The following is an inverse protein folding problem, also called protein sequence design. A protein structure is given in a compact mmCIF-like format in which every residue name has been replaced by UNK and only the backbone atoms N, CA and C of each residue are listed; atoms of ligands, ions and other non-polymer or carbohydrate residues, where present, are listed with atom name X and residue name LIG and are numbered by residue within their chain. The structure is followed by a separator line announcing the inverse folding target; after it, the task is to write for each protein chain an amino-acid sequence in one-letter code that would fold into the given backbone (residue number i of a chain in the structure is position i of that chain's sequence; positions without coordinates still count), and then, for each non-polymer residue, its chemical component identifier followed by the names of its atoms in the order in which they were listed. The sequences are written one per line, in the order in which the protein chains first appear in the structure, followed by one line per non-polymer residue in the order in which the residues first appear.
data_IF_857740161154
#
_entry.id   IF_857740161154
#
_cell.length_a   1.000
_cell.length_b   1.000
_cell.length_c   1.000
_cell.angle_alpha   90.00
_cell.angle_beta   90.00
_cell.angle_gamma   90.00
#
_symmetry.space_group_name_H-M   'P 1'
#
loop_
_entity.id
_entity.type
_entity.pdbx_description
1 polymer ?
#
# COMPACT_ATOMS: atom_id res chain seq x y z
N UNK A 1 51.06 -2.69 3.63
CA UNK A 1 50.32 -3.98 4.40
C UNK A 1 49.52 -3.23 5.01
N UNK A 2 47.56 -3.37 4.24
CA UNK A 2 46.89 -3.22 4.90
C UNK A 2 46.10 -4.35 5.92
N UNK A 3 45.31 -4.17 7.03
CA UNK A 3 45.10 -5.67 7.40
C UNK A 3 43.84 -6.37 7.31
N UNK A 4 43.94 -7.57 7.42
CA UNK A 4 43.02 -8.45 7.13
C UNK A 4 41.76 -8.35 8.37
N UNK A 5 40.22 -7.98 7.76
CA UNK A 5 39.66 -7.81 9.02
C UNK A 5 38.64 -9.24 8.75
N UNK A 6 37.95 -9.96 10.04
CA UNK A 6 37.31 -10.73 10.13
C UNK A 6 36.31 -10.31 11.13
N UNK A 7 34.82 -10.50 10.46
CA UNK A 7 33.51 -9.67 11.50
C UNK A 7 32.77 -11.26 11.39
N UNK A 8 31.62 -10.82 12.38
CA UNK A 8 30.62 -11.47 12.99
C UNK A 8 29.17 -11.32 13.47
N UNK A 9 28.13 -11.82 12.73
CA UNK A 9 26.44 -11.09 13.29
C UNK A 9 26.08 -12.44 14.19
N UNK A 10 25.14 -12.35 15.32
CA UNK A 10 24.35 -13.29 15.67
C UNK A 10 23.09 -13.25 16.35
N UNK A 11 22.12 -14.29 16.33
CA UNK A 11 20.90 -14.20 16.92
C UNK A 11 20.62 -15.56 16.97
N UNK A 12 19.80 -15.58 18.16
CA UNK A 12 19.39 -16.78 19.17
C UNK A 12 18.16 -16.84 19.48
N UNK A 13 17.41 -17.76 19.52
CA UNK A 13 15.97 -17.82 20.16
C UNK A 13 16.02 -19.41 21.76
N UNK A 14 16.10 -18.46 22.60
CA UNK A 14 15.57 -19.52 23.66
C UNK A 14 14.00 -19.63 24.27
N UNK A 15 13.82 -21.01 25.11
CA UNK A 15 12.83 -21.22 25.26
C UNK A 15 11.98 -20.38 26.68
N UNK A 16 10.94 -20.67 27.44
CA UNK A 16 10.72 -20.26 28.91
C UNK A 16 11.03 -21.23 29.78
N UNK A 17 11.99 -20.39 30.63
CA UNK A 17 12.30 -20.92 32.18
C UNK A 17 11.93 -22.19 32.87
N UNK A 18 13.23 -22.87 33.77
CA UNK A 18 12.67 -23.37 34.29
C UNK A 18 14.43 -23.75 35.30
N UNK A 19 14.92 -23.35 36.54
CA UNK A 19 15.48 -23.65 37.22
C UNK A 19 16.29 -25.62 37.26
N UNK A 20 17.89 -25.17 38.10
CA UNK A 20 18.48 -26.15 38.40
C UNK A 20 19.70 -27.05 37.88
N UNK A 21 20.89 -26.19 38.52
CA UNK A 21 22.28 -26.78 38.63
C UNK A 21 23.30 -27.77 37.93
N UNK A 22 24.52 -26.73 37.61
CA UNK A 22 26.30 -27.53 37.80
C UNK A 22 26.75 -28.95 36.82
N UNK A 23 27.41 -28.68 35.62
CA UNK A 23 28.94 -29.15 36.29
C UNK A 23 29.65 -28.82 34.90
N UNK A 24 30.68 -28.39 34.96
CA UNK A 24 31.84 -28.89 34.00
C UNK A 24 32.17 -28.82 32.48
N UNK A 25 33.28 -28.23 32.56
CA UNK A 25 34.56 -28.12 31.42
C UNK A 25 34.05 -29.00 29.96
N UNK A 26 34.80 -27.81 29.14
CA UNK A 26 34.97 -28.12 27.66
C UNK A 26 36.96 -28.38 27.95
N UNK A 27 36.81 -29.95 27.17
CA UNK A 27 38.46 -30.03 26.90
C UNK A 27 37.92 -30.60 24.97
N UNK A 28 38.63 -29.81 24.33
CA UNK A 28 38.81 -30.22 22.98
C UNK A 28 38.84 -31.67 22.56
N UNK A 29 37.99 -32.36 21.59
CA UNK A 29 37.92 -33.15 20.63
C UNK A 29 36.93 -33.88 19.90
N UNK A 30 36.94 -34.19 18.86
CA UNK A 30 35.43 -35.54 17.86
C UNK A 30 35.60 -36.51 19.03
N UNK A 31 34.32 -36.36 19.08
CA UNK A 31 33.52 -37.95 19.32
C UNK A 31 31.96 -38.28 18.81
N UNK A 32 31.97 -38.82 18.43
CA UNK A 32 30.19 -39.39 17.68
C UNK A 32 29.81 -39.82 18.69
N UNK A 33 28.42 -39.34 19.32
CA UNK A 33 27.67 -40.44 20.16
C UNK A 33 26.29 -39.75 19.97
N UNK A 34 25.16 -40.82 18.97
CA UNK A 34 24.06 -40.30 19.12
C UNK A 34 23.39 -40.02 20.52
N UNK A 35 22.41 -39.43 21.00
CA UNK A 35 21.18 -38.96 21.15
C UNK A 35 20.39 -38.58 20.45
N UNK A 36 18.86 -38.85 20.20
CA UNK A 36 17.38 -38.67 19.43
C UNK A 36 16.79 -37.99 20.75
N UNK A 37 16.18 -36.75 20.01
CA UNK A 37 14.59 -36.40 21.08
C UNK A 37 15.53 -34.84 21.75
N UNK A 38 15.11 -34.12 21.27
CA UNK A 38 15.54 -32.32 21.32
C UNK A 38 16.15 -31.80 20.62
N UNK A 39 15.65 -31.16 19.75
CA UNK A 39 16.56 -30.57 18.70
C UNK A 39 16.93 -29.19 19.42
N UNK A 40 18.28 -29.10 19.32
CA UNK A 40 19.34 -27.91 20.04
C UNK A 40 18.77 -26.30 19.89
N UNK A 41 18.89 -25.35 20.53
CA UNK A 41 18.56 -24.06 19.41
C UNK A 41 19.55 -23.75 18.48
N UNK A 42 18.79 -23.74 17.31
CA UNK A 42 19.21 -23.12 16.11
C UNK A 42 20.27 -22.12 16.05
N UNK A 43 21.34 -22.00 16.69
CA UNK A 43 22.39 -20.89 16.16
C UNK A 43 22.76 -20.60 14.98
N UNK A 44 22.08 -19.41 14.29
CA UNK A 44 22.23 -18.96 13.15
C UNK A 44 24.19 -18.98 12.77
N UNK A 45 24.81 -19.02 11.52
CA UNK A 45 25.69 -19.15 11.19
C UNK A 45 26.34 -17.65 11.71
N UNK A 46 27.44 -17.41 11.55
CA UNK A 46 28.14 -16.38 11.66
C UNK A 46 28.01 -15.73 10.04
N UNK A 47 28.01 -14.22 9.81
CA UNK A 47 27.76 -13.86 8.60
C UNK A 47 29.45 -13.09 8.55
N UNK A 48 29.79 -13.35 7.79
CA UNK A 48 31.20 -12.77 7.39
C UNK A 48 31.09 -11.19 6.37
N UNK A 49 31.03 -10.12 6.74
CA UNK A 49 31.88 -9.07 5.89
C UNK A 49 30.46 -8.38 5.01
N UNK A 50 29.98 -9.42 4.43
CA UNK A 50 28.67 -9.15 3.11
C UNK A 50 27.68 -7.81 3.59
N UNK A 51 27.90 -7.31 4.80
CA UNK A 51 26.95 -5.98 5.50
C UNK A 51 27.84 -4.83 6.04
N UNK A 52 29.22 -5.19 5.92
CA UNK A 52 29.68 -3.48 6.53
C UNK A 52 30.78 -2.78 5.65
N UNK A 53 30.63 -1.88 5.59
CA UNK A 53 31.24 -0.62 5.16
C UNK A 53 32.63 -0.53 5.78
N UNK A 54 33.96 -0.89 4.90
CA UNK A 54 35.57 -0.81 6.08
C UNK A 54 35.41 0.49 5.93
N UNK A 55 35.03 1.73 4.63
CA UNK A 55 35.55 2.91 4.09
C UNK A 55 34.63 3.77 5.77
N UNK A 56 33.39 3.45 5.96
CA UNK A 56 32.91 3.97 6.91
C UNK A 56 32.51 3.45 8.59
N UNK A 57 33.19 2.35 8.70
CA UNK A 57 33.66 1.69 10.00
C UNK A 57 31.96 1.43 9.81
N UNK A 58 30.85 1.31 9.62
CA UNK A 58 29.77 1.15 9.43
C UNK A 58 29.40 -0.45 8.92
N UNK A 59 28.25 -0.78 10.11
CA UNK A 59 27.56 -2.59 9.47
C UNK A 59 26.19 -2.14 9.59
N UNK A 60 25.55 -2.83 8.66
CA UNK A 60 24.15 -2.60 8.38
C UNK A 60 23.49 -4.36 8.59
N UNK A 61 23.06 -4.57 8.86
CA UNK A 61 22.31 -6.12 8.82
C UNK A 61 20.79 -5.87 8.43
N UNK A 62 20.02 -6.20 6.82
CA UNK A 62 19.05 -5.93 6.74
C UNK A 62 17.79 -7.21 7.49
N UNK A 63 16.20 -6.29 6.76
CA UNK A 63 15.47 -6.90 8.03
C UNK A 63 14.88 -8.18 7.09
N UNK A 64 15.05 -8.31 5.98
CA UNK A 64 14.65 -9.71 5.12
C UNK A 64 15.63 -10.34 5.43
N UNK A 65 17.33 -9.95 5.64
CA UNK A 65 18.05 -11.27 5.88
C UNK A 65 17.51 -11.89 7.20
N UNK A 66 17.19 -11.32 8.31
CA UNK A 66 17.10 -11.47 9.96
C UNK A 66 16.22 -12.17 9.86
N UNK A 67 15.00 -11.96 8.47
CA UNK A 67 13.78 -12.99 8.23
C UNK A 67 13.75 -14.30 8.17
N UNK A 68 14.65 -13.94 7.23
CA UNK A 68 15.18 -15.59 6.48
C UNK A 68 15.79 -16.05 7.26
N UNK A 69 15.87 -15.71 8.36
CA UNK A 69 16.65 -16.83 9.58
C UNK A 69 16.11 -17.63 10.43
N UNK A 70 14.67 -17.12 10.51
CA UNK A 70 14.12 -18.08 11.03
C UNK A 70 13.20 -18.84 10.09
N UNK A 71 12.81 -20.32 10.63
CA UNK A 71 12.17 -20.97 9.34
C UNK A 71 10.92 -21.07 9.50
N UNK A 72 9.98 -19.72 10.20
CA UNK A 72 9.18 -20.14 10.55
C UNK A 72 8.30 -18.90 9.26
N UNK A 73 6.69 -19.23 9.05
CA UNK A 73 5.88 -18.12 8.39
C UNK A 73 5.37 -16.78 8.64
N UNK A 74 6.14 -16.67 9.49
CA UNK A 74 6.21 -14.95 10.02
C UNK A 74 6.75 -14.69 11.56
N UNK A 75 7.80 -13.28 11.32
CA UNK A 75 8.27 -13.20 12.90
C UNK A 75 7.20 -12.29 13.67
N UNK A 76 6.13 -12.34 13.11
CA UNK A 76 5.14 -10.94 13.80
C UNK A 76 4.79 -11.65 15.01
N UNK A 77 4.51 -10.56 16.11
CA UNK A 77 3.98 -10.68 17.45
C UNK A 77 5.77 -10.96 18.31
N UNK A 78 6.56 -11.43 17.67
CA UNK A 78 8.19 -12.09 18.29
C UNK A 78 9.14 -11.15 18.44
N UNK A 79 9.94 -11.07 19.51
CA UNK A 79 11.04 -10.48 19.82
C UNK A 79 12.38 -11.40 19.09
N UNK A 80 13.38 -10.74 18.48
CA UNK A 80 14.46 -11.19 17.98
C UNK A 80 15.51 -10.74 18.89
N UNK A 81 16.43 -11.21 19.30
CA UNK A 81 17.46 -10.86 19.59
C UNK A 81 19.00 -11.05 18.90
N UNK A 82 19.22 -9.54 18.32
CA UNK A 82 20.26 -9.53 17.86
C UNK A 82 21.42 -9.18 18.14
N UNK A 83 22.20 -9.98 18.38
CA UNK A 83 23.98 -9.65 18.53
C UNK A 83 24.84 -8.80 17.13
N UNK A 84 25.28 -8.54 17.86
CA UNK A 84 26.76 -7.56 16.86
C UNK A 84 28.37 -7.47 17.42
N UNK A 85 28.99 -8.24 16.71
CA UNK A 85 30.53 -7.97 16.96
C UNK A 85 31.43 -7.21 16.14
N UNK A 86 32.21 -6.96 16.18
CA UNK A 86 33.37 -6.27 14.85
C UNK A 86 34.25 -6.37 15.65
N UNK A 87 35.33 -7.35 15.15
CA UNK A 87 36.80 -7.14 14.60
C UNK A 87 37.91 -5.70 14.44
N UNK A 88 38.35 -5.91 15.27
CA UNK A 88 39.36 -4.57 15.10
C UNK A 88 40.89 -5.03 15.50
N UNK A 89 41.87 -4.95 14.67
CA UNK A 89 43.24 -5.59 14.94
C UNK A 89 43.18 -6.37 16.34
N UNK A 90 42.71 -7.59 16.34
CA UNK A 90 42.81 -8.33 17.39
C UNK A 90 41.86 -8.01 18.45
N UNK A 91 41.19 -6.99 18.73
CA UNK A 91 40.02 -7.01 20.09
C UNK A 91 38.75 -7.02 19.03
N UNK A 92 37.59 -7.51 20.10
CA UNK A 92 36.27 -7.31 19.56
C UNK A 92 35.36 -6.03 20.07
N UNK A 93 35.04 -5.42 19.36
CA UNK A 93 33.74 -4.52 20.02
C UNK A 93 32.59 -5.41 19.83
N UNK A 94 31.94 -5.24 20.72
CA UNK A 94 30.16 -5.19 20.54
C UNK A 94 29.39 -4.21 20.39
N UNK A 95 28.37 -4.93 20.16
CA UNK A 95 27.23 -3.93 20.09
C UNK A 95 26.49 -3.63 21.68
N UNK A 96 26.36 -2.42 22.10
CA UNK A 96 25.61 -1.75 23.69
C UNK A 96 24.82 -2.67 23.37
N UNK A 97 24.32 -3.14 24.65
CA UNK A 97 22.50 -3.75 24.70
C UNK A 97 23.20 -4.86 25.97
N UNK A 98 21.69 -5.85 25.96
CA UNK A 98 21.80 -6.90 27.36
C UNK A 98 22.72 -7.54 27.31
N UNK A 99 23.61 -7.92 28.36
CA UNK A 99 24.67 -8.78 28.29
C UNK A 99 23.97 -10.21 28.22
N UNK A 100 24.45 -10.96 27.35
CA UNK A 100 23.89 -12.41 27.32
C UNK A 100 24.73 -13.37 28.01
N UNK A 101 25.33 -12.47 29.13
CA UNK A 101 25.62 -13.63 30.60
C UNK A 101 25.90 -12.47 31.68
N UNK A 102 25.78 -13.39 32.86
CA UNK A 102 26.23 -12.12 34.28
C UNK A 102 27.93 -12.14 34.54
N UNK A 103 28.75 -12.68 33.73
CA UNK A 103 29.53 -13.31 34.37
C UNK A 103 30.23 -13.32 33.04
N UNK A 104 31.21 -11.77 33.34
CA UNK A 104 32.15 -12.18 31.93
C UNK A 104 32.15 -10.64 30.83
N UNK A 105 32.67 -10.15 29.92
CA UNK A 105 33.08 -9.24 28.84
C UNK A 105 32.65 -10.11 27.80
N UNK A 106 31.30 -10.57 27.58
CA UNK A 106 31.11 -11.33 26.32
C UNK A 106 29.45 -11.01 25.86
N UNK A 107 29.38 -10.29 25.02
CA UNK A 107 28.34 -9.96 23.59
C UNK A 107 27.33 -9.38 24.61
N UNK A 108 26.88 -7.91 23.98
CA UNK A 108 25.49 -7.56 24.26
C UNK A 108 24.34 -7.77 23.26
N UNK A 109 23.15 -7.81 23.29
CA UNK A 109 22.62 -7.57 22.51
C UNK A 109 21.48 -6.62 22.60
N UNK A 110 20.64 -6.04 21.67
CA UNK A 110 19.59 -5.78 21.24
C UNK A 110 17.94 -6.71 21.07
N UNK A 111 16.89 -6.32 21.66
CA UNK A 111 15.71 -6.47 21.03
C UNK A 111 15.08 -6.02 19.82
N UNK A 112 14.83 -6.93 18.64
CA UNK A 112 13.91 -6.21 17.96
C UNK A 112 12.43 -6.98 18.21
N UNK A 113 11.18 -5.61 18.36
CA UNK A 113 9.99 -6.58 18.41
C UNK A 113 9.40 -6.39 16.94
N UNK A 114 9.02 -7.00 16.68
CA UNK A 114 8.61 -7.22 15.21
C UNK A 114 6.94 -6.81 15.49
N UNK A 115 6.16 -5.78 15.50
CA UNK A 115 5.21 -5.52 15.94
C UNK A 115 4.22 -5.65 14.76
N UNK A 116 3.13 -6.18 15.00
CA UNK A 116 1.56 -6.34 14.11
C UNK A 116 0.70 -5.49 14.64
N UNK A 117 -0.07 -5.04 13.71
CA UNK A 117 -1.33 -4.16 13.45
C UNK A 117 -1.96 -5.84 14.28
N UNK A 118 -3.42 -6.04 15.36
CA UNK A 118 -4.08 -7.12 16.00
C UNK A 118 -4.50 -8.05 14.78
N UNK A 119 -4.83 -8.15 13.76
CA UNK A 119 -5.22 -8.70 12.55
C UNK A 119 -3.99 -9.67 12.21
N UNK A 120 -2.55 -9.43 12.30
CA UNK A 120 -1.93 -10.07 11.86
C UNK A 120 -1.35 -11.88 13.13
N UNK A 121 -1.60 -11.29 14.46
CA UNK A 121 -1.11 -11.67 15.47
C UNK A 121 -1.68 -13.24 16.03
N UNK A 122 -2.11 -13.76 14.99
CA UNK A 122 -3.56 -14.93 15.42
C UNK A 122 -3.61 -15.70 14.33
N UNK A 123 -2.97 -15.29 12.94
CA UNK A 123 -3.46 -15.98 12.09
C UNK A 123 -1.85 -16.16 11.14
N UNK A 124 -1.73 -17.29 10.70
CA UNK A 124 -0.48 -17.94 9.60
C UNK A 124 -0.72 -17.53 8.26
N UNK A 125 -1.78 -17.02 7.75
CA UNK A 125 -2.15 -15.99 7.10
C UNK A 125 -2.46 -14.81 7.21
N UNK A 126 -1.06 -13.68 7.06
CA UNK A 126 -1.45 -12.04 7.24
C UNK A 126 -2.18 -11.84 5.57
N UNK A 127 -3.57 -11.32 5.42
CA UNK A 127 -3.86 -11.46 4.60
C UNK A 127 -3.26 -10.46 3.58
N UNK A 128 -2.63 -10.49 2.25
CA UNK A 128 -1.72 -9.51 1.91
C UNK A 128 -3.14 -8.62 1.12
N UNK A 129 -3.56 -7.38 1.95
CA UNK A 129 -4.99 -6.90 1.83
C UNK A 129 -5.27 -6.46 0.35
N UNK A 130 -6.69 -7.10 0.30
CA UNK A 130 -7.08 -7.67 -1.27
C UNK A 130 -7.72 -6.42 -1.83
N UNK A 131 -7.64 -5.90 -2.79
CA UNK A 131 -8.21 -4.84 -3.56
C UNK A 131 -9.95 -4.78 -3.71
N UNK A 132 -10.71 -4.35 -3.48
CA UNK A 132 -11.93 -4.74 -3.42
C UNK A 132 -12.86 -3.56 -4.11
N UNK A 133 -14.10 -3.60 -4.81
CA UNK A 133 -14.41 -2.69 -5.48
C UNK A 133 -15.46 -2.18 -4.44
N UNK A 134 -14.88 -1.05 -4.22
CA UNK A 134 -15.87 0.24 -3.13
C UNK A 134 -16.61 0.87 -3.56
N UNK A 135 -16.97 1.66 -4.54
CA UNK A 135 -18.16 1.89 -5.49
C UNK A 135 -18.37 3.16 -6.59
N UNK A 136 -19.00 3.79 -6.90
CA UNK A 136 -18.94 4.42 -7.94
C UNK A 136 -18.75 5.93 -7.69
N UNK A 137 -17.42 6.63 -8.04
CA UNK A 137 -17.14 7.72 -7.99
C UNK A 137 -17.75 8.69 -9.02
N UNK A 138 -18.18 10.31 -8.19
CA UNK A 138 -18.55 11.14 -9.25
C UNK A 138 -17.62 12.35 -8.86
N UNK A 139 -17.08 13.20 -10.01
CA UNK A 139 -16.68 14.23 -9.89
C UNK A 139 -17.70 15.56 -9.05
N UNK A 140 -17.12 16.21 -7.76
CA UNK A 140 -18.22 17.43 -7.49
C UNK A 140 -17.69 18.33 -7.29
N UNK A 141 -17.92 19.71 -7.52
CA UNK A 141 -17.35 21.60 -7.39
C UNK A 141 -18.83 22.05 -7.03
N UNK A 142 -18.22 22.28 -5.65
CA UNK A 142 -19.16 23.17 -5.04
C UNK A 142 -19.60 24.33 -5.83
N UNK A 143 -21.35 25.09 -5.61
CA UNK A 143 -21.59 25.79 -6.30
C UNK A 143 -21.72 25.94 -7.79
N UNK A 144 -21.29 24.47 -8.62
CA UNK A 144 -21.65 24.33 -9.45
C UNK A 144 -21.95 23.00 -10.16
N UNK A 145 -21.61 22.25 -9.36
CA UNK A 145 -22.25 21.05 -9.67
C UNK A 145 -24.26 20.78 -9.85
N UNK A 146 -24.44 20.20 -11.08
CA UNK A 146 -25.87 20.55 -11.66
C UNK A 146 -26.72 19.20 -10.93
N UNK A 147 -27.86 19.11 -10.70
CA UNK A 147 -28.11 17.38 -9.82
C UNK A 147 -29.23 16.97 -11.72
N UNK A 148 -28.97 15.88 -12.10
CA UNK A 148 -30.02 15.34 -12.60
C UNK A 148 -31.91 15.92 -12.74
N UNK A 149 -32.22 16.35 -13.67
CA UNK A 149 -33.78 16.52 -12.79
C UNK A 149 -34.22 15.48 -13.41
N UNK A 150 -35.20 14.75 -12.90
CA UNK A 150 -35.82 13.59 -13.73
C UNK A 150 -36.77 13.83 -14.81
N UNK A 151 -37.20 15.43 -15.10
CA UNK A 151 -37.79 15.55 -16.40
C UNK A 151 -36.93 15.16 -17.24
N UNK A 152 -35.74 15.67 -17.49
CA UNK A 152 -34.64 16.02 -18.61
C UNK A 152 -34.86 14.32 -19.23
N UNK A 153 -34.80 13.40 -18.42
CA UNK A 153 -34.37 12.20 -18.74
C UNK A 153 -35.71 11.60 -19.28
N UNK A 154 -35.62 10.83 -20.34
CA UNK A 154 -36.82 10.44 -21.02
C UNK A 154 -37.71 9.39 -20.49
N UNK A 155 -36.89 8.27 -19.16
CA UNK A 155 -37.61 7.65 -18.67
C UNK A 155 -38.20 7.82 -17.15
N UNK A 156 -38.29 8.93 -16.92
CA UNK A 156 -38.97 9.43 -15.56
C UNK A 156 -38.22 8.61 -14.17
N UNK A 157 -37.02 8.50 -13.98
CA UNK A 157 -36.33 8.07 -13.57
C UNK A 157 -36.11 8.00 -12.19
N UNK A 158 -37.52 6.76 -11.66
CA UNK A 158 -38.14 6.46 -10.77
C UNK A 158 -36.86 5.63 -9.95
N UNK A 159 -36.02 6.05 -8.75
CA UNK A 159 -34.95 5.73 -8.26
C UNK A 159 -33.68 5.66 -8.47
N UNK A 160 -33.43 7.03 -9.01
CA UNK A 160 -31.97 7.03 -10.11
C UNK A 160 -31.71 8.51 -9.56
N UNK A 161 -31.89 8.72 -8.17
CA UNK A 161 -31.88 10.20 -7.65
C UNK A 161 -30.18 10.20 -6.82
N UNK A 162 -29.26 9.16 -8.09
CA UNK A 162 -28.04 8.53 -6.55
C UNK A 162 -26.84 8.52 -7.68
N UNK A 163 -27.24 8.62 -9.13
CA UNK A 163 -26.10 8.44 -10.15
C UNK A 163 -25.95 9.97 -10.59
N UNK A 164 -25.33 11.32 -10.24
CA UNK A 164 -24.85 11.88 -11.02
C UNK A 164 -25.10 13.60 -10.55
N UNK A 165 -24.43 14.11 -10.85
CA UNK A 165 -23.72 15.53 -10.93
C UNK A 165 -23.68 16.01 -12.64
N UNK A 166 -23.39 16.84 -13.31
CA UNK A 166 -23.42 17.25 -14.07
C UNK A 166 -23.06 18.85 -14.16
N UNK A 167 -22.19 19.27 -15.51
CA UNK A 167 -21.69 20.40 -15.38
C UNK A 167 -22.18 20.94 -16.58
N UNK A 168 -22.49 22.21 -16.55
CA UNK A 168 -22.93 23.40 -17.57
C UNK A 168 -21.65 24.53 -17.58
N UNK A 169 -20.86 24.31 -18.38
CA UNK A 169 -19.71 25.25 -18.72
C UNK A 169 -19.47 26.03 -19.69
N UNK A 170 -18.98 26.78 -19.80
CA UNK A 170 -18.70 27.89 -20.73
C UNK A 170 -17.52 27.48 -21.37
N UNK A 171 -17.38 27.17 -22.90
CA UNK A 171 -16.29 27.25 -23.39
C UNK A 171 -14.63 27.68 -23.10
N UNK A 172 -14.72 29.55 -22.80
CA UNK A 172 -14.38 30.36 -22.54
C UNK A 172 -13.55 29.59 -20.84
N UNK A 173 -14.41 29.57 -19.91
CA UNK A 173 -14.04 28.93 -19.24
C UNK A 173 -13.30 27.47 -18.49
N UNK A 174 -13.40 27.08 -19.67
CA UNK A 174 -13.35 25.85 -19.63
C UNK A 174 -11.81 25.45 -20.22
N UNK A 175 -11.26 26.80 -21.08
CA UNK A 175 -10.51 26.89 -21.84
C UNK A 175 -9.23 27.46 -20.36
N UNK A 176 -9.66 29.08 -19.88
CA UNK A 176 -8.91 29.89 -19.56
C UNK A 176 -8.46 28.83 -18.00
N UNK A 177 -10.07 28.64 -17.31
CA UNK A 177 -9.35 28.46 -15.87
C UNK A 177 -9.69 26.73 -15.85
N UNK A 178 -10.52 26.27 -16.44
CA UNK A 178 -10.80 24.63 -16.45
C UNK A 178 -11.93 24.42 -15.30
N UNK A 179 -12.09 23.19 -15.26
CA UNK A 179 -12.95 22.72 -14.34
C UNK A 179 -11.90 21.83 -12.99
N UNK A 180 -12.42 21.94 -11.74
CA UNK A 180 -11.26 21.01 -10.72
C UNK A 180 -12.40 20.83 -9.48
N UNK A 181 -12.07 19.88 -9.05
CA UNK A 181 -12.46 19.59 -8.10
C UNK A 181 -12.59 17.57 -6.62
N UNK A 182 -13.54 17.69 -6.45
CA UNK A 182 -13.13 16.68 -5.92
C UNK A 182 -13.79 14.50 -6.60
N UNK A 183 -13.10 14.02 -6.05
CA UNK A 183 -14.17 12.66 -6.54
C UNK A 183 -14.62 11.85 -5.60
N UNK A 184 -15.54 11.90 -5.60
CA UNK A 184 -16.35 11.44 -4.22
C UNK A 184 -17.06 10.18 -4.23
N UNK A 185 -17.29 8.98 -3.71
CA UNK A 185 -17.64 7.72 -3.75
C UNK A 185 -18.98 7.84 -2.60
N UNK A 186 -20.33 6.99 -3.11
CA UNK A 186 -21.20 6.97 -2.56
C UNK A 186 -22.92 8.10 -1.36
N UNK A 187 -22.71 9.11 -2.47
CA UNK A 187 -23.38 9.77 -2.49
C UNK A 187 -24.70 9.82 -2.24
N UNK A 188 -25.32 8.39 -1.68
CA UNK A 188 -26.84 7.92 -1.78
C UNK A 188 -28.01 8.89 -1.37
N UNK A 189 -29.02 9.19 -2.27
CA UNK A 189 -29.55 10.16 -2.81
C UNK A 189 -28.85 11.90 -3.38
N UNK A 190 -27.69 11.78 -3.30
CA UNK A 190 -27.11 12.94 -3.83
C UNK A 190 -26.87 14.07 -3.08
N UNK A 191 -26.19 13.37 -1.41
CA UNK A 191 -26.15 13.93 -0.73
C UNK A 191 -24.67 14.19 -0.10
N UNK A 192 -24.24 15.03 -0.41
CA UNK A 192 -22.49 14.90 -0.30
C UNK A 192 -21.81 14.48 0.90
N UNK A 193 -22.79 15.09 1.65
CA UNK A 193 -22.10 14.69 3.43
C UNK A 193 -21.78 13.13 3.53
N UNK A 194 -22.33 12.21 2.88
CA UNK A 194 -22.76 10.96 3.24
C UNK A 194 -21.33 10.43 2.01
N UNK A 195 -20.94 11.02 1.09
CA UNK A 195 -19.75 10.37 0.81
C UNK A 195 -18.43 10.18 1.09
N UNK A 196 -17.79 9.46 0.24
CA UNK A 196 -15.95 9.27 0.85
C UNK A 196 -15.82 10.14 -0.19
N UNK A 197 -14.36 11.04 0.42
CA UNK A 197 -13.40 11.43 -0.45
C UNK A 197 -12.57 10.58 -1.47
N UNK A 198 -12.36 10.69 -2.55
CA UNK A 198 -11.35 9.63 -3.13
C UNK A 198 -9.98 10.50 -3.48
N UNK A 199 -9.78 11.43 -3.62
CA UNK A 199 -9.25 12.42 -4.64
C UNK A 199 -9.71 13.15 -5.20
N UNK A 200 -8.80 13.82 -7.01
CA UNK A 200 -9.62 14.90 -7.49
C UNK A 200 -9.55 14.81 -9.15
N UNK A 201 -10.50 15.66 -9.27
CA UNK A 201 -10.46 15.27 -10.76
C UNK A 201 -10.29 16.54 -11.41
N UNK A 202 -9.93 16.87 -12.71
CA UNK A 202 -9.99 17.86 -13.54
C UNK A 202 -10.12 18.04 -15.08
N UNK A 203 -10.31 18.72 -15.54
CA UNK A 203 -10.71 19.01 -16.96
C UNK A 203 -9.98 20.38 -17.46
N UNK A 204 -9.68 20.30 -18.71
CA UNK A 204 -9.12 21.47 -19.22
C UNK A 204 -9.38 21.48 -20.97
N UNK A 205 -9.85 22.67 -21.52
CA UNK A 205 -10.19 22.56 -22.64
C UNK A 205 -8.61 23.42 -23.74
N UNK A 206 -8.33 22.73 -24.80
CA UNK A 206 -7.34 22.89 -26.00
C UNK A 206 -7.83 22.91 -27.37
N UNK A 207 -7.91 24.51 -27.78
CA UNK A 207 -8.88 23.75 -29.03
C UNK A 207 -9.97 23.31 -29.23
N UNK A 208 -9.58 21.96 -29.80
CA UNK A 208 -10.88 20.81 -29.66
C UNK A 208 -10.60 19.39 -28.99
N UNK A 209 -9.59 19.71 -28.09
CA UNK A 209 -9.09 18.68 -27.47
C UNK A 209 -9.58 19.10 -26.04
N UNK A 210 -10.17 18.25 -24.89
CA UNK A 210 -10.51 18.35 -23.79
C UNK A 210 -9.49 17.06 -23.00
N UNK A 211 -8.52 17.57 -22.03
CA UNK A 211 -7.79 16.79 -21.20
C UNK A 211 -8.49 16.88 -19.97
N UNK A 212 -8.72 15.47 -19.85
CA UNK A 212 -9.50 15.20 -18.41
C UNK A 212 -8.29 14.15 -17.42
N UNK A 213 -8.31 14.69 -16.55
CA UNK A 213 -6.99 13.73 -15.35
C UNK A 213 -8.19 13.20 -14.02
N UNK A 214 -7.78 12.46 -13.20
CA UNK A 214 -8.72 11.79 -12.21
C UNK A 214 -6.72 11.45 -11.45
N UNK A 215 -7.09 11.99 -9.88
CA UNK A 215 -5.75 11.52 -9.11
C UNK A 215 -6.39 11.34 -7.73
N UNK A 216 -6.12 10.30 -7.44
CA UNK A 216 -6.63 9.43 -6.49
C UNK A 216 -5.49 9.70 -5.13
N UNK A 217 -6.53 9.73 -3.87
CA UNK A 217 -5.78 9.62 -3.05
C UNK A 217 -5.15 8.17 -2.14
N UNK A 218 -3.77 7.91 -2.04
CA UNK A 218 -3.33 6.63 -1.67
C UNK A 218 -4.29 5.64 -0.93
N UNK A 219 -4.39 4.40 -1.07
CA UNK A 219 -5.49 3.50 -0.57
C UNK A 219 -6.48 2.98 -1.00
N UNK A 220 -6.41 4.28 -2.58
CA UNK A 220 -7.85 3.68 -3.36
C UNK A 220 -6.81 3.71 -4.94
N UNK A 221 -7.88 2.55 -6.19
CA UNK A 221 -7.09 2.27 -7.15
C UNK A 221 -8.35 2.83 -8.17
N UNK A 222 -8.31 2.69 -9.62
CA UNK A 222 -8.99 2.94 -10.49
C UNK A 222 -8.80 1.55 -11.46
N UNK A 223 -10.91 1.47 -10.88
CA UNK A 223 -11.24 0.14 -11.81
C UNK A 223 -11.36 0.56 -13.31
N UNK A 224 -12.60 1.48 -13.55
CA UNK A 224 -13.35 2.58 -14.71
C UNK A 224 -13.02 3.66 -14.71
N UNK A 225 -13.03 4.15 -15.97
CA UNK A 225 -13.36 6.05 -15.77
C UNK A 225 -14.39 6.24 -16.86
N UNK A 226 -15.87 6.88 -16.41
CA UNK A 226 -16.54 7.31 -17.72
C UNK A 226 -16.33 8.87 -17.64
N UNK A 227 -16.07 9.02 -18.53
CA UNK A 227 -16.81 10.52 -18.86
C UNK A 227 -17.81 11.14 -19.93
N UNK A 228 -18.50 11.59 -19.68
CA UNK A 228 -19.52 12.67 -20.81
C UNK A 228 -18.68 14.26 -21.33
N UNK A 229 -18.53 14.33 -22.28
CA UNK A 229 -18.27 15.41 -22.64
C UNK A 229 -19.17 16.06 -24.40
N UNK A 230 -20.01 16.59 -24.28
CA UNK A 230 -20.83 16.73 -25.05
C UNK A 230 -21.22 18.55 -25.41
N UNK A 231 -21.61 18.69 -26.72
CA UNK A 231 -22.25 20.27 -26.93
C UNK A 231 -24.29 19.75 -25.91
N UNK A 232 -24.22 18.47 -25.95
CA UNK A 232 -25.91 18.67 -25.86
C UNK A 232 -26.02 18.08 -24.03
N UNK A 233 -26.88 18.55 -23.42
CA UNK A 233 -27.35 18.16 -22.39
C UNK A 233 -27.41 16.94 -22.50
N UNK A 234 -26.87 15.81 -21.05
CA UNK A 234 -26.87 14.90 -21.40
C UNK A 234 -28.69 13.93 -20.68
N UNK A 235 -28.67 13.09 -21.70
CA UNK A 235 -30.12 12.47 -22.20
C UNK A 235 -30.68 11.38 -20.44
N UNK A 236 -29.26 10.76 -20.56
CA UNK A 236 -28.85 9.50 -19.43
C UNK A 236 -28.16 9.32 -18.58
N UNK A 237 -29.06 9.39 -17.27
CA UNK A 237 -28.51 9.35 -15.83
C UNK A 237 -27.52 7.52 -15.86
N UNK A 238 -27.21 6.54 -16.86
CA UNK A 238 -26.13 5.36 -15.99
C UNK A 238 -24.87 5.72 -16.94
N UNK A 239 -23.90 6.08 -16.25
CA UNK A 239 -22.47 6.38 -16.46
C UNK A 239 -22.25 5.36 -17.71
N UNK A 240 -22.73 3.50 -17.53
CA UNK A 240 -22.09 2.86 -18.65
C UNK A 240 -22.73 2.89 -19.97
N UNK A 241 -23.39 4.22 -20.25
CA UNK A 241 -24.31 4.13 -21.39
C UNK A 241 -23.51 5.47 -21.77
N UNK A 242 -22.53 5.89 -21.50
CA UNK A 242 -21.42 6.94 -22.13
C UNK A 242 -20.30 6.12 -22.57
N UNK A 243 -19.60 7.09 -23.01
CA UNK A 243 -18.16 6.01 -23.73
C UNK A 243 -17.60 6.00 -22.50
N UNK A 244 -17.10 4.76 -22.29
CA UNK A 244 -16.08 3.67 -21.44
C UNK A 244 -14.94 4.40 -21.77
N UNK A 245 -13.74 4.85 -21.08
CA UNK A 245 -12.64 5.01 -20.76
C UNK A 245 -11.98 3.66 -20.14
N UNK A 246 -12.34 2.51 -20.31
CA UNK A 246 -11.92 1.31 -20.28
C UNK A 246 -10.81 0.57 -20.94
N UNK A 247 -9.90 -0.42 -20.35
CA UNK A 247 -8.80 -1.01 -20.88
C UNK A 247 -8.61 -1.36 -22.44
N UNK A 248 -9.54 -2.00 -22.72
CA UNK A 248 -9.83 -2.49 -23.96
C UNK A 248 -10.22 -1.84 -24.91
N UNK A 249 -10.73 -0.15 -24.89
CA UNK A 249 -11.35 0.82 -25.85
C UNK A 249 -10.10 2.06 -25.88
N UNK A 250 -9.46 2.41 -24.69
CA UNK A 250 -9.05 3.53 -24.29
C UNK A 250 -7.23 2.85 -24.34
N UNK A 251 -6.98 1.65 -24.44
CA UNK A 251 -5.38 1.46 -24.54
C UNK A 251 -4.60 1.82 -22.73
N UNK A 252 -5.44 1.77 -21.65
CA UNK A 252 -5.23 2.41 -20.89
C UNK A 252 -5.37 1.10 -19.94
N UNK A 253 -4.58 0.14 -19.50
CA UNK A 253 -4.62 -1.14 -18.75
C UNK A 253 -4.87 -0.66 -17.23
N UNK A 254 -6.19 -0.20 -16.82
CA UNK A 254 -6.60 -0.11 -15.38
C UNK A 254 -7.23 -1.52 -14.45
N UNK A 255 -6.25 -2.59 -15.08
CA UNK A 255 -6.39 -3.97 -14.73
C UNK A 255 -4.98 -4.22 -13.35
N UNK A 256 -4.23 -2.99 -13.75
CA UNK A 256 -3.50 -3.42 -12.26
C UNK A 256 -3.92 -3.00 -10.50
N UNK A 257 -3.49 -2.96 -9.76
CA UNK A 257 -4.41 -2.79 -8.56
C UNK A 257 -3.42 -1.25 -8.10
N UNK A 258 -3.02 -0.41 -8.59
CA UNK A 258 -2.50 0.91 -8.13
C UNK A 258 -2.36 1.99 -9.15
N UNK A 259 -3.54 1.80 -10.07
CA UNK A 259 -3.54 2.87 -11.43
C UNK A 259 -4.51 4.21 -10.36
N UNK A 260 -3.69 5.12 -9.48
CA UNK A 260 -3.77 6.44 -8.94
C UNK A 260 -4.29 7.61 -10.06
N UNK A 261 -3.53 7.44 -10.85
CA UNK A 261 -3.34 8.64 -11.79
C UNK A 261 -4.33 8.15 -13.04
N UNK A 262 -5.26 8.92 -14.07
CA UNK A 262 -5.95 8.91 -15.23
C UNK A 262 -5.68 10.21 -15.68
N UNK A 263 -5.13 10.18 -16.81
CA UNK A 263 -5.12 10.97 -17.99
C UNK A 263 -4.91 10.87 -18.83
N UNK A 264 -6.55 11.61 -19.69
CA UNK A 264 -6.56 11.24 -21.09
C UNK A 264 -7.27 12.56 -21.97
N UNK A 265 -6.48 12.55 -23.16
CA UNK A 265 -6.79 13.98 -24.09
C UNK A 265 -8.62 13.27 -25.14
N UNK A 266 -9.52 14.07 -25.04
CA UNK A 266 -10.46 13.71 -25.39
C UNK A 266 -11.10 14.73 -26.87
N UNK A 267 -10.99 14.69 -27.78
CA UNK A 267 -11.86 15.28 -28.88
C UNK A 267 -13.33 15.27 -28.46
N UNK A 268 -13.68 16.77 -28.49
CA UNK A 268 -14.74 17.35 -28.32
C UNK A 268 -15.13 18.26 -29.91
N UNK A 269 -16.70 18.41 -30.14
CA UNK A 269 -16.98 19.04 -31.02
C UNK A 269 -16.70 20.68 -30.90
N UNK A 270 -16.51 21.76 -31.40
CA UNK A 270 -16.20 22.70 -30.65
C UNK A 270 -17.59 23.41 -30.77
N UNK A 271 -18.37 23.83 -29.19
CA UNK A 271 -19.12 24.54 -28.63
C UNK A 271 -18.98 26.05 -28.13
N UNK A 272 -20.08 26.44 -27.69
CA UNK A 272 -20.11 27.96 -26.55
C UNK A 272 -20.10 27.30 -25.40
N UNK A 273 -20.63 26.11 -24.98
CA UNK A 273 -20.81 25.29 -23.81
C UNK A 273 -20.48 24.42 -23.84
N UNK A 274 -19.85 23.39 -22.87
CA UNK A 274 -20.12 22.16 -22.43
C UNK A 274 -20.72 21.45 -21.59
N UNK A 275 -21.46 20.30 -21.66
CA UNK A 275 -21.79 19.30 -21.02
C UNK A 275 -21.28 18.35 -20.28
N UNK A 276 -20.54 17.94 -18.73
CA UNK A 276 -19.37 17.49 -18.62
C UNK A 276 -20.00 16.44 -17.54
N UNK A 277 -19.43 14.90 -17.31
CA UNK A 277 -19.91 14.43 -16.31
C UNK A 277 -18.35 13.72 -16.16
N UNK A 278 -18.11 13.26 -14.84
CA UNK A 278 -17.10 12.55 -14.49
C UNK A 278 -17.17 11.41 -13.30
N UNK A 279 -17.00 10.65 -14.05
CA UNK A 279 -17.08 9.08 -13.26
C UNK A 279 -16.62 7.97 -12.85
N UNK A 280 -16.16 7.20 -11.66
CA UNK A 280 -15.25 6.34 -12.10
C UNK A 280 -15.44 4.51 -11.12
N UNK A 281 -14.91 3.96 -11.84
CA UNK A 281 -15.44 2.62 -10.55
C UNK A 281 -14.04 3.04 -9.54
N UNK A 282 -13.98 2.61 -8.29
CA UNK A 282 -13.33 2.77 -7.68
C UNK A 282 -13.13 1.40 -6.73
N UNK A 283 -12.00 1.27 -6.46
CA UNK A 283 -11.24 0.29 -5.68
C UNK A 283 -10.90 0.66 -4.19
N UNK A 284 -10.90 -0.14 -3.26
CA UNK A 284 -9.76 0.28 -1.94
C UNK A 284 -9.58 -1.31 -1.09
N UNK A 285 -8.26 -1.05 -0.74
CA UNK A 285 -7.01 -2.27 -0.39
C UNK A 285 -8.27 -2.22 1.27
N UNK A 286 -8.50 -3.33 0.60
CA UNK A 286 -9.32 -3.82 2.50
C UNK A 286 -8.33 -5.04 3.48
N UNK A 287 -7.65 -5.23 4.62
CA UNK A 287 -7.44 -5.81 4.97
C UNK A 287 -7.65 -7.60 5.21
N UNK A 288 -7.53 -8.28 5.03
CA UNK A 288 -8.79 -9.50 4.45
C UNK A 288 -8.72 -10.04 3.31
N UNK A 289 -9.15 -11.48 3.08
CA UNK A 289 -9.66 -12.07 1.82
C UNK A 289 -11.05 -11.62 1.42
N UNK A 290 -11.93 -10.95 1.85
CA UNK A 290 -13.23 -10.78 2.14
C UNK A 290 -13.58 -8.97 1.83
N UNK A 291 -14.16 -9.39 0.82
CA UNK A 291 -14.25 -7.62 0.22
C UNK A 291 -15.72 -7.21 0.66
N UNK A 292 -16.08 -6.25 1.75
CA UNK A 292 -17.33 -5.68 1.80
C UNK A 292 -18.51 -5.45 0.79
N UNK A 293 -19.69 -5.11 0.78
CA UNK A 293 -20.21 -4.83 -0.04
C UNK A 293 -19.92 -2.95 -0.16
N UNK A 294 -20.37 -3.03 -1.79
CA UNK A 294 -19.56 -1.81 -2.53
C UNK A 294 -20.60 -0.90 -2.17
N UNK A 295 -20.30 0.74 -1.99
CA UNK A 295 -21.02 1.53 -1.37
C UNK A 295 -21.76 1.92 -2.91
N UNK A 296 -23.15 2.34 -2.80
CA UNK A 296 -24.09 2.55 -3.47
C UNK A 296 -24.33 4.70 -3.18
#
# INVERSE_FOLDING_TARGET
MLPSYQEGFHAAKEPPDSDHQHVLHRKETKSTDSIEEGQPPMNAPWIDKAYCDEALGECWVPVDYIQALFPTDSLCGKTVNVAAGVGINGATCFQQGTPISPKGNWFGYTTVTFECTDICAKSCNCPIGKWCKMGTAYGYVEGKAITFNPTLVEDRAKGRNKWGWYYKISSADLYDAGLTGDLLVGAGGNEESKSTDVGDFSAKLSGETLTVKYDLTSGYDLGEVHVYASCKAPTSCAPGSWEAYNSDKSGLDLSATTDLVFKQDITVPKCATYYLIFHGAINSKTPGDICPTPID
#
